data_IF_380855817554
#
_entry.id   IF_380855817554
#
_cell.length_a   1.000
_cell.length_b   1.000
_cell.length_c   1.000
_cell.angle_alpha   90.00
_cell.angle_beta   90.00
_cell.angle_gamma   90.00
#
_symmetry.space_group_name_H-M   'P 1'
#
loop_
_entity.id
_entity.type
_entity.pdbx_description
1 polymer ?
#
# COMPACT_ATOMS: atom_id res chain seq x y z
N UNK A 1 36.99 -37.29 7.36
CA UNK A 1 36.11 -36.40 6.88
C UNK A 1 34.55 -37.03 5.87
N UNK A 2 33.54 -37.05 6.57
CA UNK A 2 32.26 -37.31 5.87
C UNK A 2 31.90 -37.28 4.74
N UNK A 3 32.02 -37.99 3.92
CA UNK A 3 31.79 -37.63 1.97
C UNK A 3 30.60 -36.97 1.75
N UNK A 4 30.44 -35.92 1.52
CA UNK A 4 28.57 -35.67 1.00
C UNK A 4 28.32 -36.33 -0.40
N UNK A 5 27.31 -37.03 -0.13
CA UNK A 5 27.04 -37.43 -1.67
C UNK A 5 26.28 -36.41 -2.11
N UNK A 6 25.82 -36.51 -3.75
CA UNK A 6 25.49 -35.28 -4.68
C UNK A 6 23.77 -35.20 -3.68
N UNK A 7 22.78 -36.71 -3.68
CA UNK A 7 22.09 -36.41 -3.08
C UNK A 7 21.79 -35.54 -1.81
N UNK A 8 22.66 -35.31 -1.25
CA UNK A 8 22.68 -34.41 0.59
C UNK A 8 22.76 -32.91 0.24
N UNK A 9 24.04 -32.74 -0.98
CA UNK A 9 23.97 -31.84 -1.74
C UNK A 9 22.56 -30.95 -1.90
N UNK A 10 21.94 -31.88 -2.72
CA UNK A 10 20.89 -31.62 -3.33
C UNK A 10 19.98 -30.99 -2.42
N UNK A 11 20.01 -32.33 -1.25
CA UNK A 11 18.84 -31.73 -0.46
C UNK A 11 19.11 -30.58 0.70
N UNK A 12 20.34 -30.46 0.83
CA UNK A 12 20.69 -28.91 1.67
C UNK A 12 20.97 -27.87 0.84
N UNK A 13 20.91 -27.55 -0.51
CA UNK A 13 20.72 -26.73 -1.42
C UNK A 13 18.74 -26.38 -1.66
N UNK A 14 18.32 -27.63 -1.48
CA UNK A 14 16.91 -27.29 -1.42
C UNK A 14 16.26 -26.66 -0.31
N UNK A 15 16.94 -26.84 1.05
CA UNK A 15 16.58 -26.21 1.99
C UNK A 15 16.74 -25.15 2.02
N UNK A 16 18.25 -24.70 1.81
CA UNK A 16 18.37 -23.15 1.82
C UNK A 16 17.49 -22.46 1.02
N UNK A 17 17.44 -22.68 -0.12
CA UNK A 17 16.59 -21.70 -1.61
C UNK A 17 14.91 -21.88 -0.32
N UNK A 18 14.48 -22.66 -0.17
CA UNK A 18 12.95 -22.77 0.58
C UNK A 18 13.32 -22.29 1.56
N UNK A 19 13.91 -21.90 2.68
CA UNK A 19 14.03 -21.25 3.48
C UNK A 19 14.22 -20.00 3.43
N UNK A 20 15.11 -19.65 2.07
CA UNK A 20 15.56 -18.16 1.57
C UNK A 20 13.76 -17.43 1.22
N UNK A 21 12.99 -18.23 0.35
CA UNK A 21 11.33 -18.09 -0.19
C UNK A 21 11.00 -17.76 1.12
N UNK A 22 11.19 -18.68 2.07
CA UNK A 22 9.92 -18.34 2.59
C UNK A 22 10.41 -17.48 3.67
N UNK A 23 11.62 -17.23 3.99
CA UNK A 23 11.94 -16.02 4.57
C UNK A 23 11.49 -14.60 4.12
N UNK A 24 11.74 -14.76 2.36
CA UNK A 24 11.38 -13.76 2.02
C UNK A 24 10.23 -13.20 1.81
N UNK A 25 9.12 -13.76 1.17
CA UNK A 25 7.84 -14.33 1.11
C UNK A 25 7.04 -13.22 2.52
N UNK A 26 7.54 -14.10 4.19
CA UNK A 26 7.50 -13.76 5.33
C UNK A 26 7.60 -12.33 5.41
N UNK A 27 8.68 -11.57 4.80
CA UNK A 27 9.43 -10.43 5.24
C UNK A 27 8.25 -9.43 4.57
N UNK A 28 7.89 -9.42 2.71
CA UNK A 28 7.24 -9.03 2.53
C UNK A 28 5.64 -9.21 2.77
N UNK A 29 5.37 -10.15 2.83
CA UNK A 29 3.61 -10.13 3.21
C UNK A 29 4.02 -8.95 4.93
N UNK A 30 4.97 -9.47 5.70
CA UNK A 30 4.44 -8.65 6.91
C UNK A 30 4.68 -7.00 6.44
N UNK A 31 6.18 -6.51 6.02
CA UNK A 31 6.10 -5.24 5.14
C UNK A 31 4.41 -4.45 4.61
N UNK A 32 3.95 -5.20 3.67
CA UNK A 32 2.47 -4.74 3.19
C UNK A 32 1.71 -4.98 4.37
N UNK A 33 1.50 -5.27 5.51
CA UNK A 33 0.42 -5.61 6.13
C UNK A 33 0.63 -4.02 7.30
N UNK A 34 1.98 -4.18 7.41
CA UNK A 34 2.23 -2.69 7.99
C UNK A 34 2.22 -0.80 6.99
N UNK A 35 2.13 -1.09 5.62
CA UNK A 35 1.96 -0.23 4.90
C UNK A 35 0.50 -0.09 4.27
N UNK A 36 -0.20 -1.21 4.29
CA UNK A 36 -1.33 -1.13 3.82
C UNK A 36 -2.42 -0.22 4.31
N UNK A 37 -3.41 0.07 3.43
CA UNK A 37 -4.98 1.17 3.87
C UNK A 37 -4.68 0.31 4.95
N UNK A 38 -5.49 0.94 5.65
CA UNK A 38 -5.79 0.33 7.13
C UNK A 38 -4.87 -0.23 8.33
N UNK A 39 -3.59 -0.60 7.54
CA UNK A 39 -2.18 -1.13 8.13
C UNK A 39 -1.87 0.10 9.07
N UNK A 40 -1.09 0.06 10.18
CA UNK A 40 -0.79 0.64 10.81
C UNK A 40 -0.07 2.06 11.04
N UNK A 41 0.93 2.02 9.50
CA UNK A 41 1.48 3.70 9.39
C UNK A 41 0.43 4.04 8.77
N UNK A 42 -0.17 3.41 7.84
CA UNK A 42 -1.73 4.10 7.27
C UNK A 42 -2.31 4.89 8.43
N UNK A 43 -2.51 4.23 9.37
CA UNK A 43 -3.97 4.72 10.19
C UNK A 43 -2.89 5.93 10.88
N UNK A 44 -1.00 5.92 11.62
CA UNK A 44 -0.72 6.85 12.09
C UNK A 44 -0.75 8.07 11.31
N UNK A 45 -0.65 7.80 10.04
CA UNK A 45 -0.53 9.01 9.12
C UNK A 45 -2.31 9.78 9.30
N UNK A 46 -3.34 9.34 9.53
CA UNK A 46 -4.74 9.44 9.52
C UNK A 46 -4.40 9.93 11.22
N UNK A 47 -4.15 9.52 11.55
CA UNK A 47 -4.24 10.19 13.34
C UNK A 47 -3.75 11.64 13.55
N UNK A 48 -2.04 11.61 12.51
CA UNK A 48 -1.25 12.96 12.56
C UNK A 48 -2.38 13.81 12.03
N UNK A 49 -3.29 13.34 10.64
CA UNK A 49 -3.89 14.37 9.91
C UNK A 49 -4.93 14.94 11.08
N UNK A 50 -5.99 14.10 11.20
CA UNK A 50 -6.99 14.07 12.45
C UNK A 50 -6.81 15.55 13.45
N UNK A 51 -5.46 15.15 14.18
CA UNK A 51 -5.21 15.75 15.43
C UNK A 51 -4.43 17.32 14.35
N UNK A 52 -4.03 17.41 13.49
CA UNK A 52 -3.78 18.59 13.01
C UNK A 52 -5.27 19.58 12.94
N UNK A 53 -6.34 18.92 12.20
CA UNK A 53 -7.27 19.22 11.92
C UNK A 53 -8.41 19.50 13.14
N UNK A 54 -8.04 18.79 14.03
CA UNK A 54 -8.92 19.19 15.39
C UNK A 54 -8.29 20.67 16.24
N UNK A 55 -6.64 20.66 15.76
CA UNK A 55 -6.03 21.53 16.40
C UNK A 55 -6.49 22.78 15.77
N UNK A 56 -6.11 23.12 14.13
CA UNK A 56 -5.65 24.10 13.67
C UNK A 56 -7.32 24.44 12.92
N UNK A 57 -7.59 25.79 12.69
CA UNK A 57 -8.72 26.41 12.40
C UNK A 57 -8.34 25.85 10.48
N UNK A 58 -9.74 25.38 10.01
CA UNK A 58 -9.71 24.59 8.56
C UNK A 58 -9.45 26.12 7.75
N UNK A 59 -8.60 26.74 7.17
CA UNK A 59 -8.47 27.98 6.49
C UNK A 59 -9.74 28.40 4.99
N UNK A 60 -10.16 27.10 5.15
CA UNK A 60 -11.42 27.83 3.97
C UNK A 60 -12.69 27.78 4.84
N UNK A 61 -13.06 27.21 6.29
CA UNK A 61 -14.04 27.48 6.87
C UNK A 61 -14.30 28.95 7.87
N UNK A 62 -15.11 29.40 7.63
CA UNK A 62 -15.44 31.05 7.96
C UNK A 62 -15.75 30.98 9.89
N UNK A 63 -15.89 29.88 10.42
CA UNK A 63 -16.21 29.97 11.70
C UNK A 63 -15.17 30.99 12.79
N UNK A 64 -14.46 30.65 12.26
CA UNK A 64 -13.35 31.95 12.90
C UNK A 64 -13.31 33.43 12.92
N UNK A 65 -13.71 33.43 11.41
CA UNK A 65 -13.96 34.77 10.79
C UNK A 65 -14.98 35.54 11.33
N UNK A 66 -16.39 34.65 11.28
CA UNK A 66 -17.59 34.95 12.15
C UNK A 66 -17.56 35.28 13.32
N UNK A 67 -16.98 34.56 14.28
CA UNK A 67 -16.86 34.59 15.73
C UNK A 67 -16.20 35.65 15.89
N UNK A 68 -14.61 35.75 15.39
CA UNK A 68 -14.12 37.27 15.64
C UNK A 68 -14.75 38.09 14.98
N UNK A 69 -15.81 38.58 13.76
CA UNK A 69 -16.56 39.65 14.08
C UNK A 69 -17.79 39.94 14.86
N UNK A 70 -18.15 38.55 14.89
CA UNK A 70 -19.31 38.75 16.37
C UNK A 70 -19.24 39.24 17.98
N UNK A 71 -17.48 38.91 18.06
CA UNK A 71 -16.82 39.44 18.96
C UNK A 71 -16.85 41.07 18.91
N UNK A 72 -16.28 41.46 17.70
CA UNK A 72 -16.31 43.00 17.45
C UNK A 72 -17.48 43.62 17.77
N UNK A 73 -18.25 42.77 16.84
CA UNK A 73 -19.84 43.51 17.77
C UNK A 73 -20.37 43.55 18.70
N UNK A 74 -19.78 42.89 19.54
CA UNK A 74 -20.78 42.46 21.15
C UNK A 74 -19.38 43.63 22.11
N UNK A 75 -18.13 43.57 21.47
CA UNK A 75 -17.37 44.25 22.08
C UNK A 75 -16.58 45.32 21.02
N UNK A 76 -17.02 46.38 20.93
CA UNK A 76 -16.32 47.28 20.23
C UNK A 76 -14.44 47.47 20.08
N UNK A 77 -14.10 47.70 21.01
CA UNK A 77 -12.76 47.59 22.18
C UNK A 77 -11.73 46.45 21.25
N UNK A 78 -12.58 45.40 21.11
CA UNK A 78 -11.48 44.25 20.05
C UNK A 78 -11.58 44.32 18.59
N UNK A 79 -12.13 45.08 17.89
CA UNK A 79 -12.29 45.45 16.86
C UNK A 79 -11.07 45.12 16.00
N UNK A 80 -9.90 46.07 16.32
CA UNK A 80 -8.91 46.12 15.50
C UNK A 80 -8.03 44.91 15.98
N UNK A 81 -7.94 44.10 17.00
CA UNK A 81 -7.12 43.02 16.82
C UNK A 81 -8.36 41.68 16.45
N UNK A 82 -9.22 41.76 16.19
CA UNK A 82 -10.43 40.48 15.52
C UNK A 82 -9.98 40.83 14.31
N UNK A 83 -9.70 42.59 13.96
CA UNK A 83 -9.52 42.73 12.33
C UNK A 83 -8.56 42.19 11.59
N UNK A 84 -7.21 42.18 12.30
CA UNK A 84 -5.55 42.22 12.12
C UNK A 84 -6.09 40.77 11.42
N UNK A 85 -6.82 39.38 12.62
CA UNK A 85 -6.65 38.22 12.92
C UNK A 85 -7.34 37.51 11.31
N UNK A 86 -9.06 38.02 11.06
CA UNK A 86 -9.91 38.39 9.97
C UNK A 86 -8.64 38.66 8.73
N UNK A 87 -8.29 39.36 8.54
CA UNK A 87 -7.31 39.63 7.62
C UNK A 87 -6.23 38.69 6.88
N UNK A 88 -5.76 38.08 8.24
CA UNK A 88 -5.05 36.59 8.14
C UNK A 88 -5.59 35.65 7.48
N UNK A 89 -6.88 35.44 7.93
CA UNK A 89 -8.05 34.15 7.71
C UNK A 89 -8.09 34.61 6.27
N UNK A 90 -8.39 35.69 5.70
CA UNK A 90 -8.44 35.95 4.48
C UNK A 90 -7.77 35.44 3.37
N UNK A 91 -6.18 35.76 3.89
CA UNK A 91 -5.12 35.65 3.10
C UNK A 91 -4.71 34.22 2.79
N UNK A 92 -4.91 33.68 3.79
CA UNK A 92 -5.17 32.22 4.39
C UNK A 92 -6.43 31.09 2.98
N UNK A 93 -7.62 31.53 3.01
CA UNK A 93 -8.39 31.53 2.32
C UNK A 93 -8.44 31.70 1.35
N UNK A 94 -7.83 32.87 0.80
CA UNK A 94 -7.56 33.06 -1.15
C UNK A 94 -6.04 32.18 -1.35
N UNK A 95 -5.07 31.55 -0.44
CA UNK A 95 -3.63 30.85 -0.85
C UNK A 95 -4.84 29.92 -0.83
N UNK A 96 -5.68 28.99 0.07
CA UNK A 96 -6.42 27.71 -0.10
C UNK A 96 -7.38 27.41 -1.33
N UNK A 97 -7.75 28.47 -1.50
CA UNK A 97 -8.84 28.55 -2.61
C UNK A 97 -8.19 28.80 -3.92
N UNK A 98 -6.71 29.49 -4.54
CA UNK A 98 -6.22 28.92 -5.51
C UNK A 98 -5.41 27.75 -5.85
N UNK A 99 -5.25 26.74 -4.21
CA UNK A 99 -4.93 25.76 -4.57
C UNK A 99 -5.80 24.73 -4.76
N UNK A 100 -6.96 24.51 -4.41
CA UNK A 100 -7.73 23.71 -4.17
C UNK A 100 -8.35 23.70 -5.99
N UNK A 101 -8.11 25.05 -6.62
CA UNK A 101 -8.74 25.08 -7.66
C UNK A 101 -7.43 24.22 -8.39
N UNK A 102 -6.60 23.95 -8.12
CA UNK A 102 -5.69 23.70 -9.31
C UNK A 102 -5.44 21.61 -8.67
N UNK A 103 -5.77 21.21 -7.43
CA UNK A 103 -5.84 20.11 -7.14
C UNK A 103 -6.56 19.03 -8.18
N UNK A 104 -6.40 17.68 -7.64
CA UNK A 104 -7.02 16.69 -8.54
C UNK A 104 -7.63 15.82 -7.41
N UNK A 105 -8.44 17.02 -6.89
CA UNK A 105 -9.99 16.10 -6.25
C UNK A 105 -10.66 15.63 -7.39
N UNK A 106 -11.38 14.67 -7.03
CA UNK A 106 -12.35 14.21 -7.65
C UNK A 106 -13.48 14.94 -7.86
N UNK A 107 -13.99 14.68 -9.07
CA UNK A 107 -14.58 16.05 -10.10
C UNK A 107 -15.77 16.40 -9.20
N UNK A 108 -16.35 15.50 -8.80
CA UNK A 108 -17.81 16.01 -7.84
C UNK A 108 -17.35 16.57 -6.84
N UNK A 109 -16.47 16.40 -6.05
CA UNK A 109 -15.97 17.27 -4.83
C UNK A 109 -15.39 18.69 -5.15
N UNK A 110 -14.73 18.56 -6.20
CA UNK A 110 -13.74 19.76 -7.08
C UNK A 110 -15.22 20.41 -7.21
N UNK A 111 -16.22 20.30 -7.74
CA UNK A 111 -16.82 21.33 -8.42
C UNK A 111 -18.06 21.67 -6.77
N UNK A 112 -18.74 21.09 -6.11
CA UNK A 112 -18.83 20.99 -5.20
C UNK A 112 -18.55 22.15 -4.00
N UNK A 113 -16.97 22.11 -4.42
CA UNK A 113 -15.94 23.34 -3.57
C UNK A 113 -16.38 24.56 -4.14
N UNK A 114 -15.68 24.57 -5.50
CA UNK A 114 -15.98 25.67 -6.41
C UNK A 114 -17.00 26.45 -6.90
N UNK A 115 -18.31 25.81 -6.91
CA UNK A 115 -18.93 26.23 -7.69
C UNK A 115 -20.12 26.82 -6.26
N UNK A 116 -19.91 26.51 -5.11
CA UNK A 116 -21.11 26.04 -4.37
C UNK A 116 -20.43 27.08 -2.72
N UNK A 117 -19.43 26.32 -2.15
CA UNK A 117 -18.93 26.25 -1.00
C UNK A 117 -17.74 27.84 -1.25
N UNK A 118 -16.99 27.99 -1.99
CA UNK A 118 -16.22 28.86 -2.30
C UNK A 118 -17.14 30.23 -3.06
N UNK A 119 -18.05 30.21 -3.56
CA UNK A 119 -19.44 31.44 -3.88
C UNK A 119 -19.68 31.59 -2.93
N UNK A 120 -19.80 30.96 -1.94
CA UNK A 120 -20.78 31.56 -0.48
C UNK A 120 -19.87 32.15 0.08
N UNK A 121 -18.67 31.78 0.15
CA UNK A 121 -17.52 31.83 1.24
C UNK A 121 -16.96 33.35 0.22
N UNK A 122 -17.02 33.93 -0.97
CA UNK A 122 -16.63 35.20 -1.25
C UNK A 122 -17.75 35.78 -1.26
N UNK A 123 -19.24 35.59 -1.01
CA UNK A 123 -20.29 36.41 -0.46
C UNK A 123 -19.88 36.52 0.94
N UNK A 124 -19.36 35.98 1.67
CA UNK A 124 -19.45 36.71 2.92
C UNK A 124 -18.22 37.44 3.22
N UNK A 125 -17.02 36.87 2.88
CA UNK A 125 -15.83 38.16 2.45
C UNK A 125 -16.08 39.66 2.05
N UNK A 126 -16.71 39.48 0.89
CA UNK A 126 -17.39 40.64 0.12
C UNK A 126 -18.15 41.36 1.58
N UNK A 127 -19.76 40.78 1.75
CA UNK A 127 -20.02 41.81 3.28
C UNK A 127 -19.36 42.10 4.11
N UNK A 128 -18.31 41.04 4.62
CA UNK A 128 -17.12 41.44 6.00
C UNK A 128 -16.30 42.67 4.77
N UNK A 129 -15.69 42.90 4.31
CA UNK A 129 -15.17 43.97 4.01
C UNK A 129 -16.00 45.35 3.21
N UNK A 130 -17.04 45.43 2.69
CA UNK A 130 -18.05 46.33 2.58
C UNK A 130 -19.09 47.16 3.12
N UNK A 131 -19.43 45.99 4.16
CA UNK A 131 -20.15 46.15 5.63
C UNK A 131 -19.68 46.77 6.84
N UNK A 132 -19.47 45.50 7.18
CA UNK A 132 -19.26 45.19 8.76
C UNK A 132 -17.88 46.01 9.17
N UNK A 133 -17.03 46.01 8.26
CA UNK A 133 -15.90 46.68 8.80
C UNK A 133 -15.93 48.42 8.75
N UNK A 134 -16.66 49.13 7.70
CA UNK A 134 -17.45 50.06 7.68
C UNK A 134 -18.07 50.07 8.89
N UNK A 135 -19.04 49.56 9.30
CA UNK A 135 -20.22 50.28 10.19
C UNK A 135 -19.45 49.83 11.72
N UNK A 136 -18.89 48.91 12.24
CA UNK A 136 -17.76 48.99 13.53
C UNK A 136 -16.74 49.82 13.43
N UNK A 137 -16.17 50.48 12.37
CA UNK A 137 -15.17 52.02 12.55
C UNK A 137 -16.24 53.08 12.86
N UNK A 138 -17.62 52.75 12.48
CA UNK A 138 -18.30 54.17 12.90
C UNK A 138 -18.96 54.29 13.95
N UNK A 139 -18.71 53.54 14.94
CA UNK A 139 -19.82 52.87 16.45
C UNK A 139 -21.01 53.26 16.11
N UNK A 140 -22.00 52.93 14.93
CA UNK A 140 -23.20 52.68 14.97
C UNK A 140 -23.49 51.54 15.78
N UNK A 141 -24.30 51.45 16.49
CA UNK A 141 -24.82 49.91 17.47
C UNK A 141 -25.78 49.37 16.45
N UNK A 142 -26.92 49.92 15.89
CA UNK A 142 -27.85 49.58 15.11
C UNK A 142 -27.62 49.58 13.77
N UNK A 143 -26.45 50.12 13.27
CA UNK A 143 -25.82 49.82 12.14
C UNK A 143 -25.22 48.25 12.28
N UNK A 144 -23.98 47.86 12.95
CA UNK A 144 -23.07 46.76 13.82
C UNK A 144 -23.93 45.57 13.42
N UNK A 145 -25.58 45.77 14.67
CA UNK A 145 -26.22 44.81 14.82
C UNK A 145 -26.73 44.40 13.40
N UNK A 146 -26.71 45.25 12.44
CA UNK A 146 -27.85 44.97 11.25
C UNK A 146 -26.59 44.11 10.08
N UNK A 147 -25.13 44.59 10.36
CA UNK A 147 -24.40 43.84 9.39
C UNK A 147 -23.81 42.80 10.35
N UNK A 148 -24.01 42.25 11.56
CA UNK A 148 -23.44 40.88 12.09
C UNK A 148 -24.90 40.04 11.74
N UNK A 149 -25.84 40.64 11.72
CA UNK A 149 -27.07 39.71 11.37
C UNK A 149 -26.91 39.09 9.66
N UNK A 150 -26.49 40.43 8.95
CA UNK A 150 -26.08 40.31 7.61
C UNK A 150 -25.11 38.87 7.23
N UNK A 151 -24.52 39.04 7.89
CA UNK A 151 -22.74 38.64 7.88
C UNK A 151 -23.10 37.30 8.50
N UNK A 152 -24.14 37.04 9.23
CA UNK A 152 -24.62 35.76 10.30
C UNK A 152 -25.39 34.78 8.81
N UNK A 153 -26.40 35.39 8.55
CA UNK A 153 -27.08 34.86 7.08
C UNK A 153 -26.01 33.86 5.95
N UNK A 154 -24.60 34.76 6.02
CA UNK A 154 -23.83 34.84 4.53
C UNK A 154 -23.25 33.38 5.40
N UNK A 155 -22.80 33.59 6.47
CA UNK A 155 -22.09 32.41 7.14
C UNK A 155 -22.89 31.42 7.22
N UNK A 156 -24.00 30.95 7.68
CA UNK A 156 -25.24 29.90 7.67
C UNK A 156 -25.16 29.42 5.96
N UNK A 157 -24.96 30.09 5.43
CA UNK A 157 -25.19 29.63 4.33
C UNK A 157 -23.72 28.77 3.48
N UNK A 158 -22.60 29.52 4.34
CA UNK A 158 -21.41 28.67 3.67
C UNK A 158 -21.08 27.50 4.51
N UNK A 159 -21.51 27.87 5.64
CA UNK A 159 -21.55 26.34 6.90
C UNK A 159 -22.24 25.53 6.36
N UNK A 160 -23.74 25.64 5.52
CA UNK A 160 -24.62 24.49 5.52
C UNK A 160 -23.98 23.41 4.16
N UNK A 161 -23.38 24.67 3.01
CA UNK A 161 -22.40 24.03 1.79
C UNK A 161 -20.80 23.26 2.47
N UNK A 162 -20.32 23.61 3.03
CA UNK A 162 -19.12 23.14 3.77
C UNK A 162 -19.43 21.85 4.38
N UNK A 163 -20.44 21.90 5.07
CA UNK A 163 -21.11 20.46 5.88
C UNK A 163 -21.30 19.36 4.69
N UNK A 164 -22.43 19.99 3.81
CA UNK A 164 -22.93 19.03 2.70
C UNK A 164 -21.22 18.23 1.94
N UNK A 165 -19.74 18.93 1.33
CA UNK A 165 -18.56 18.75 1.34
C UNK A 165 -18.25 17.79 1.55
N UNK A 166 -17.62 18.11 3.04
CA UNK A 166 -17.75 17.19 4.14
C UNK A 166 -18.59 15.69 4.23
N UNK A 167 -19.80 15.99 3.80
CA UNK A 167 -20.35 15.16 3.81
C UNK A 167 -19.96 14.20 2.67
N UNK A 168 -19.67 14.54 1.73
CA UNK A 168 -19.26 13.98 0.61
C UNK A 168 -17.81 13.59 0.25
N UNK A 169 -17.13 14.19 1.17
CA UNK A 169 -15.47 14.51 1.29
C UNK A 169 -15.52 12.95 2.00
N UNK A 170 -16.38 12.74 2.95
CA UNK A 170 -16.33 11.25 4.13
C UNK A 170 -16.86 10.29 3.30
N UNK A 171 -17.62 10.13 2.25
CA UNK A 171 -18.58 8.98 1.46
C UNK A 171 -17.39 8.84 0.81
N UNK A 172 -16.54 9.75 0.22
CA UNK A 172 -15.75 9.37 -1.21
C UNK A 172 -14.61 8.79 -0.21
N UNK A 173 -14.28 9.09 0.84
CA UNK A 173 -12.89 8.73 1.27
C UNK A 173 -12.89 7.09 1.98
N UNK A 174 -14.60 6.77 2.73
CA UNK A 174 -14.87 5.46 3.03
C UNK A 174 -14.80 4.33 1.66
N UNK A 175 -15.10 5.16 0.88
CA UNK A 175 -15.92 4.28 -0.51
C UNK A 175 -14.13 3.91 -0.67
N UNK A 176 -13.13 5.00 -0.93
CA UNK A 176 -11.80 4.44 -1.59
C UNK A 176 -10.96 4.02 -0.56
N UNK A 177 -11.23 4.19 0.26
CA UNK A 177 -10.27 2.62 1.80
C UNK A 177 -10.87 1.52 1.12
N UNK A 178 -12.80 1.36 1.24
CA UNK A 178 -13.14 -0.21 1.41
C UNK A 178 -12.66 -0.77 -0.10
N UNK A 179 -12.56 -0.14 -0.97
CA UNK A 179 -12.14 -0.85 -2.19
C UNK A 179 -10.73 -0.76 -1.90
N UNK A 180 -9.66 0.25 -1.52
CA UNK A 180 -8.31 -0.28 -1.81
C UNK A 180 -8.20 -1.49 -0.75
N UNK A 181 -8.95 -1.71 0.52
CA UNK A 181 -8.67 -2.85 1.29
C UNK A 181 -9.45 -4.17 0.35
N UNK A 182 -10.55 -4.11 -0.15
CA UNK A 182 -10.94 -5.13 -1.00
C UNK A 182 -9.79 -5.81 -1.94
N UNK A 183 -9.25 -4.52 -2.93
CA UNK A 183 -8.19 -4.83 -3.58
C UNK A 183 -6.83 -5.55 -3.56
N UNK A 184 -6.42 -4.82 -2.10
CA UNK A 184 -5.51 -5.20 -1.24
C UNK A 184 -5.45 -6.90 -0.77
N UNK A 185 -6.74 -7.28 -0.56
CA UNK A 185 -7.15 -8.42 0.67
C UNK A 185 -6.73 -9.61 -0.67
N UNK A 186 -7.93 -9.21 -1.98
CA UNK A 186 -7.22 -9.81 -3.33
C UNK A 186 -6.14 -10.06 -4.02
N UNK A 187 -5.40 -9.18 -4.03
CA UNK A 187 -3.75 -9.60 -4.54
C UNK A 187 -3.31 -10.02 -3.37
N UNK A 188 -3.04 -10.00 -1.70
CA UNK A 188 -3.07 -10.49 -1.19
C UNK A 188 -2.76 -12.02 -1.08
N UNK A 189 -4.26 -12.55 -1.78
CA UNK A 189 -4.61 -13.92 -1.39
C UNK A 189 -3.98 -14.82 -2.87
N UNK A 190 -4.35 -13.97 -3.81
CA UNK A 190 -3.21 -13.83 -4.95
C UNK A 190 -1.59 -14.18 -5.30
N UNK A 191 -0.98 -13.34 -4.15
CA UNK A 191 0.18 -13.57 -3.93
C UNK A 191 0.37 -14.72 -3.05
N UNK A 192 -0.21 -14.97 -2.17
CA UNK A 192 -0.43 -16.07 -0.91
C UNK A 192 -0.09 -17.43 -2.13
N UNK A 193 -1.31 -17.72 -2.98
CA UNK A 193 -1.46 -18.77 -3.70
C UNK A 193 -0.29 -18.69 -4.62
N UNK A 194 0.50 -17.81 -5.59
CA UNK A 194 1.37 -18.15 -6.66
C UNK A 194 2.71 -18.02 -5.49
N UNK A 195 3.09 -17.67 -4.44
CA UNK A 195 3.65 -18.42 -3.64
C UNK A 195 3.78 -19.24 -3.29
N UNK A 196 2.82 -19.95 -2.95
CA UNK A 196 2.71 -21.24 -1.85
C UNK A 196 3.01 -22.46 -3.64
N UNK A 197 2.49 -22.30 -4.58
CA UNK A 197 2.42 -22.69 -6.01
C UNK A 197 4.03 -22.63 -6.81
N UNK A 198 4.68 -21.78 -6.47
CA UNK A 198 6.09 -21.36 -6.64
C UNK A 198 6.96 -22.36 -5.58
N UNK A 199 6.69 -22.57 -4.15
CA UNK A 199 7.51 -23.09 -3.54
C UNK A 199 6.82 -24.63 -4.23
N UNK A 200 5.60 -25.16 -4.18
CA UNK A 200 5.51 -26.31 -4.69
C UNK A 200 5.99 -27.02 -5.80
N UNK A 201 6.15 -25.69 -6.61
CA UNK A 201 7.07 -26.51 -7.71
C UNK A 201 8.46 -26.46 -7.76
N UNK A 202 9.00 -25.83 -6.86
CA UNK A 202 10.71 -26.04 -6.73
C UNK A 202 10.82 -27.36 -6.13
N UNK A 203 9.92 -28.02 -5.12
CA UNK A 203 9.80 -29.11 -4.24
C UNK A 203 9.82 -30.15 -5.49
N UNK A 204 8.84 -29.95 -6.22
CA UNK A 204 8.23 -30.80 -7.05
C UNK A 204 9.79 -31.16 -8.29
N UNK A 205 9.82 -30.42 -8.40
CA UNK A 205 11.40 -30.33 -9.25
C UNK A 205 12.75 -31.13 -8.36
N UNK A 206 12.93 -30.31 -7.74
CA UNK A 206 14.06 -31.14 -6.86
C UNK A 206 13.66 -32.35 -6.59
N UNK A 207 12.40 -33.03 -6.02
CA UNK A 207 11.65 -34.72 -6.23
C UNK A 207 11.94 -35.52 -7.72
N UNK A 208 11.59 -34.74 -8.50
CA UNK A 208 11.71 -35.42 -10.16
C UNK A 208 13.52 -35.50 -10.66
N UNK A 209 13.77 -34.53 -9.97
CA UNK A 209 15.27 -34.35 -10.51
C UNK A 209 16.14 -36.15 -9.88
N UNK A 210 15.92 -35.51 -8.57
CA UNK A 210 16.29 -36.81 -7.45
C UNK A 210 16.11 -38.09 -7.91
N UNK A 211 14.63 -38.69 -8.33
CA UNK A 211 14.16 -39.44 -8.82
C UNK A 211 14.46 -40.33 -9.87
N UNK A 212 15.33 -39.12 -11.21
CA UNK A 212 15.23 -39.37 -12.75
C UNK A 212 16.78 -39.08 -12.95
N UNK A 213 17.41 -38.79 -12.51
CA UNK A 213 19.07 -38.16 -12.36
C UNK A 213 19.44 -38.81 -10.89
N UNK A 214 19.56 -38.73 -10.00
CA UNK A 214 20.85 -38.93 -8.73
C UNK A 214 20.17 -40.71 -8.83
N UNK A 215 18.96 -40.96 -8.31
CA UNK A 215 19.02 -42.51 -7.92
C UNK A 215 19.55 -43.61 -8.80
N UNK A 216 19.37 -42.83 -10.01
CA UNK A 216 20.06 -44.51 -11.38
C UNK A 216 21.74 -44.12 -11.14
N UNK A 217 22.24 -42.73 -10.63
CA UNK A 217 23.32 -42.66 -11.23
C UNK A 217 24.31 -43.34 -9.97
N UNK A 218 23.26 -43.20 -8.61
CA UNK A 218 23.74 -43.93 -7.51
C UNK A 218 23.41 -45.65 -7.93
N UNK A 219 22.48 -45.92 -8.46
CA UNK A 219 22.61 -47.70 -8.80
C UNK A 219 23.91 -48.07 -9.39
N UNK A 220 23.56 -46.90 -10.74
CA UNK A 220 25.19 -47.30 -11.38
C UNK A 220 26.48 -47.15 -10.72
N UNK A 221 26.55 -46.37 -9.70
CA UNK A 221 27.89 -46.23 -9.22
C UNK A 221 27.46 -47.60 -8.36
N UNK A 222 27.07 -48.03 -7.43
CA UNK A 222 26.52 -49.70 -7.15
C UNK A 222 26.66 -50.53 -7.69
N UNK A 223 26.53 -50.69 -8.63
CA UNK A 223 26.67 -51.72 -10.05
C UNK A 223 28.30 -51.72 -10.03
N UNK A 224 29.29 -50.84 -10.45
CA UNK A 224 30.12 -51.10 -10.41
C UNK A 224 31.31 -51.04 -9.20
N UNK A 225 30.93 -50.99 -8.38
CA UNK A 225 31.52 -51.66 -7.54
C UNK A 225 30.92 -53.27 -7.09
N UNK A 226 29.88 -53.90 -7.54
CA UNK A 226 30.08 -55.24 -7.42
C UNK A 226 30.66 -55.90 -8.51
N UNK A 227 30.93 -55.16 -9.82
CA UNK A 227 31.73 -55.35 -10.96
C UNK A 227 33.06 -55.66 -10.71
N UNK A 228 33.20 -54.69 -9.95
CA UNK A 228 34.91 -54.12 -9.48
C UNK A 228 34.81 -55.69 -9.03
N UNK A 229 34.22 -55.92 -7.77
CA UNK A 229 34.28 -56.76 -6.83
C UNK A 229 34.73 -58.71 -7.66
N UNK A 230 34.42 -58.37 -9.01
CA UNK A 230 34.28 -59.43 -9.90
C UNK A 230 32.71 -60.54 -9.91
N UNK A 231 31.71 -59.90 -8.98
CA UNK A 231 30.52 -60.15 -9.53
C UNK A 231 30.00 -59.62 -10.81
N UNK A 232 30.44 -60.73 -11.83
CA UNK A 232 29.77 -61.12 -13.14
C UNK A 232 28.55 -60.94 -13.81
N UNK A 233 27.47 -61.44 -12.76
CA UNK A 233 26.18 -62.35 -12.80
C UNK A 233 25.13 -61.45 -12.62
N UNK A 234 25.21 -60.45 -12.36
CA UNK A 234 24.15 -58.81 -12.45
C UNK A 234 24.37 -58.11 -14.09
N UNK A 235 22.31 -58.33 -14.26
CA UNK A 235 22.46 -57.34 -15.02
C UNK A 235 22.66 -56.02 -15.22
N UNK A 236 23.00 -54.77 -15.72
CA UNK A 236 23.16 -53.56 -15.61
C UNK A 236 22.33 -52.94 -15.65
N UNK A 237 22.20 -52.23 -14.11
CA UNK A 237 20.64 -51.41 -14.06
C UNK A 237 20.61 -50.46 -15.20
N UNK A 238 19.14 -49.93 -15.74
CA UNK A 238 18.81 -48.95 -16.51
C UNK A 238 19.33 -49.07 -18.45
N UNK A 239 19.73 -50.18 -18.12
CA UNK A 239 20.00 -50.54 -19.76
C UNK A 239 19.04 -50.20 -21.28
N UNK A 240 17.75 -49.86 -20.78
CA UNK A 240 16.48 -49.49 -21.62
C UNK A 240 16.42 -48.42 -21.76
N UNK A 241 16.87 -47.13 -20.76
CA UNK A 241 16.79 -45.86 -21.27
C UNK A 241 17.58 -45.41 -22.20
N UNK A 242 16.86 -43.99 -23.26
CA UNK A 242 17.24 -43.45 -23.78
C UNK A 242 17.93 -42.01 -23.91
N UNK A 243 18.13 -41.77 -22.22
CA UNK A 243 18.79 -40.20 -22.39
C UNK A 243 20.28 -41.10 -21.68
N UNK A 244 20.38 -40.07 -21.06
CA UNK A 244 21.92 -39.71 -20.81
C UNK A 244 22.44 -40.65 -19.56
N UNK A 245 21.37 -40.72 -18.59
CA UNK A 245 22.08 -42.63 -17.56
C UNK A 245 21.98 -43.61 -18.57
N UNK A 246 20.82 -44.18 -19.75
CA UNK A 246 20.85 -44.93 -20.33
C UNK A 246 22.38 -45.47 -21.35
N UNK A 247 22.88 -43.94 -22.01
CA UNK A 247 24.17 -44.02 -22.44
C UNK A 247 25.39 -44.85 -21.70
N UNK A 248 25.40 -44.00 -20.59
CA UNK A 248 26.43 -44.63 -19.24
C UNK A 248 26.18 -45.78 -18.86
N UNK A 249 24.87 -46.33 -18.68
CA UNK A 249 24.32 -47.85 -18.46
C UNK A 249 24.91 -48.74 -20.08
N UNK A 250 25.05 -48.51 -20.96
CA UNK A 250 25.37 -49.06 -22.06
C UNK A 250 26.24 -49.15 -22.29
N UNK A 251 27.64 -48.41 -21.74
CA UNK A 251 28.83 -47.85 -21.91
C UNK A 251 29.49 -49.51 -20.43
N UNK A 252 28.72 -49.41 -19.61
CA UNK A 252 28.78 -50.18 -18.51
C UNK A 252 28.73 -51.54 -18.94
N UNK A 253 27.78 -52.27 -19.46
CA UNK A 253 27.38 -53.26 -20.15
C UNK A 253 28.42 -53.59 -21.11
N UNK A 254 28.69 -52.82 -21.93
CA UNK A 254 30.15 -53.23 -23.03
C UNK A 254 31.58 -53.00 -22.33
N UNK A 255 31.84 -52.83 -20.77
CA UNK A 255 32.78 -53.46 -20.23
C UNK A 255 32.59 -54.69 -19.76
N UNK A 256 31.26 -54.95 -18.89
CA UNK A 256 30.74 -56.04 -17.94
C UNK A 256 31.17 -57.39 -19.03
N UNK A 257 31.00 -57.17 -20.50
CA UNK A 257 31.23 -58.34 -21.33
C UNK A 257 32.45 -58.39 -21.82
N UNK A 258 33.51 -57.25 -22.11
CA UNK A 258 35.06 -57.49 -22.10
C UNK A 258 35.45 -58.71 -20.67
N UNK A 259 34.72 -58.11 -19.30
CA UNK A 259 35.20 -58.72 -18.11
C UNK A 259 34.86 -59.98 -18.49
N UNK A 260 33.42 -60.71 -18.84
CA UNK A 260 33.13 -61.99 -18.79
C UNK A 260 34.02 -62.34 -20.04
N UNK A 261 34.23 -62.19 -21.13
CA UNK A 261 35.04 -62.57 -22.11
C UNK A 261 36.48 -63.12 -21.81
N UNK A 262 37.25 -62.30 -20.91
CA UNK A 262 38.66 -62.69 -20.64
C UNK A 262 38.43 -63.19 -19.30
N UNK A 263 37.24 -64.12 -18.44
CA UNK A 263 37.33 -65.04 -16.97
C UNK A 263 37.37 -66.42 -18.40
N UNK A 264 36.76 -66.49 -19.76
CA UNK A 264 36.48 -67.79 -20.57
C UNK A 264 37.82 -67.98 -21.43
#
# INVERSE_FOLDING_TARGET
MSKITIARLLLSFAVVVVVGLVTSIGLQSHTLAQLKVKGPIYNGIIDGKDLVADILPPPLYLVEAYMLASEAALDPTKAVQSAAKIDALASDYKTRRAYWQASDLPDGLKRKLAEDVLVRGDVFWEAYQERFQATVGSGDAEGIQSAIKELGEKFWAHDAAVRELVQMANAHLVGEENAAAVKSASLERLAIVGSGFSVFLFIAGIWYFRRRAINPLKAISGYMAHLAGGDLTKEVPFAGRSDEIGEIAHSVEVFRQVLVSTQN
#
